data_IF_117639572362
#
_entry.id   IF_117639572362
#
_cell.length_a   1.000
_cell.length_b   1.000
_cell.length_c   1.000
_cell.angle_alpha   90.00
_cell.angle_beta   90.00
_cell.angle_gamma   90.00
#
_symmetry.space_group_name_H-M   'P 1'
#
loop_
_entity.id
_entity.type
_entity.pdbx_description
1 polymer ?
#
# COMPACT_ATOMS: atom_id res chain seq x y z
N UNK A 1 29.85 -4.14 -6.73
CA UNK A 1 28.27 -3.30 -6.84
C UNK A 1 28.48 -1.55 -6.89
N UNK A 2 27.48 -1.22 -7.74
CA UNK A 2 27.45 0.39 -8.10
C UNK A 2 26.75 0.98 -6.75
N UNK A 3 27.92 2.02 -6.28
CA UNK A 3 27.18 2.72 -5.02
C UNK A 3 25.78 3.76 -5.51
N UNK A 4 24.97 3.87 -4.42
CA UNK A 4 23.68 4.57 -4.54
C UNK A 4 23.98 5.68 -4.69
N UNK A 5 23.43 6.66 -5.45
CA UNK A 5 23.78 8.15 -5.97
C UNK A 5 23.27 8.60 -4.16
N UNK A 6 24.21 9.63 -3.39
CA UNK A 6 23.91 10.60 -2.73
C UNK A 6 22.36 10.65 -2.35
N UNK A 7 21.99 11.73 -3.94
CA UNK A 7 20.80 11.80 -3.57
C UNK A 7 19.75 10.74 -3.26
N UNK A 8 19.82 9.07 -4.02
CA UNK A 8 19.30 9.09 -3.65
C UNK A 8 18.64 8.67 -2.31
N UNK A 9 19.88 8.13 -1.37
CA UNK A 9 19.97 8.03 -0.01
C UNK A 9 19.46 9.35 0.64
N UNK A 10 19.39 10.36 0.44
CA UNK A 10 19.16 11.39 0.99
C UNK A 10 17.74 11.46 0.88
N UNK A 11 17.06 11.64 -0.65
CA UNK A 11 16.05 11.30 -0.66
C UNK A 11 15.10 10.39 -0.03
N UNK A 12 15.47 8.91 0.01
CA UNK A 12 14.89 7.72 1.07
C UNK A 12 14.64 7.96 2.21
N UNK A 13 15.98 9.13 2.70
CA UNK A 13 15.03 9.10 4.60
C UNK A 13 14.58 10.57 4.68
N UNK A 14 14.18 11.41 3.19
CA UNK A 14 13.37 12.35 3.88
C UNK A 14 11.84 11.53 3.15
N UNK A 15 11.96 10.49 2.33
CA UNK A 15 11.07 10.15 1.91
C UNK A 15 9.83 8.90 3.29
N UNK A 16 11.03 8.38 3.89
CA UNK A 16 10.40 7.88 4.92
C UNK A 16 10.17 8.21 5.84
N UNK A 17 10.27 9.74 6.28
CA UNK A 17 10.00 10.21 7.60
C UNK A 17 8.65 10.47 7.03
N UNK A 18 8.36 11.05 5.89
CA UNK A 18 6.78 11.50 5.28
C UNK A 18 5.95 10.24 5.14
N UNK A 19 6.78 9.20 4.71
CA UNK A 19 5.58 7.95 4.33
C UNK A 19 4.87 7.48 5.72
N UNK A 20 5.79 7.29 6.94
CA UNK A 20 5.87 7.18 8.09
C UNK A 20 4.54 7.65 8.81
N UNK A 21 4.54 9.18 8.85
CA UNK A 21 3.44 9.88 9.56
C UNK A 21 2.72 9.80 8.83
N UNK A 22 2.52 9.93 7.20
CA UNK A 22 1.29 9.57 6.52
C UNK A 22 0.61 8.37 6.94
N UNK A 23 1.33 7.14 7.45
CA UNK A 23 0.56 5.84 7.07
C UNK A 23 0.06 5.77 8.75
N UNK A 24 0.80 6.57 9.61
CA UNK A 24 -0.33 6.77 10.92
C UNK A 24 -1.01 7.40 10.87
N UNK A 25 -1.22 8.91 10.33
CA UNK A 25 -2.35 9.49 10.09
C UNK A 25 -3.65 8.49 9.71
N UNK A 26 -3.17 8.52 8.91
CA UNK A 26 -4.27 7.90 7.50
C UNK A 26 -4.76 6.00 8.08
N UNK A 27 -4.22 5.27 8.70
CA UNK A 27 -4.73 4.28 9.16
C UNK A 27 -4.77 4.05 10.83
N UNK A 28 -4.47 5.52 11.68
CA UNK A 28 -4.14 5.50 12.80
C UNK A 28 -2.80 4.68 13.52
N UNK A 29 -2.14 5.44 14.75
CA UNK A 29 -1.06 5.29 15.05
C UNK A 29 -0.85 3.96 15.43
N UNK A 30 0.25 2.89 14.98
CA UNK A 30 -0.11 1.41 15.10
C UNK A 30 -0.39 0.11 14.05
N UNK A 31 -0.99 0.73 13.73
CA UNK A 31 -2.66 -0.16 13.20
C UNK A 31 -2.37 -0.82 12.08
N UNK A 32 -0.88 -0.05 11.00
CA UNK A 32 -0.28 -0.53 10.41
C UNK A 32 0.38 -2.19 10.66
N UNK A 33 0.90 -1.95 11.78
CA UNK A 33 2.02 -3.11 12.14
C UNK A 33 0.91 -4.34 13.20
N UNK A 34 0.13 -3.97 13.47
CA UNK A 34 -1.25 -4.39 14.30
C UNK A 34 -2.26 -4.97 13.01
N UNK A 35 -1.72 -4.73 11.34
CA UNK A 35 -2.68 -5.27 10.52
C UNK A 35 -2.10 -6.42 9.70
N UNK A 36 -2.71 -7.52 8.73
CA UNK A 36 -2.07 -7.69 6.91
C UNK A 36 -1.51 -6.55 6.73
N UNK A 37 -0.62 -6.34 6.45
CA UNK A 37 -0.09 -5.40 5.30
C UNK A 37 0.24 -5.83 4.08
N UNK A 38 -0.71 -5.87 2.97
CA UNK A 38 -0.40 -6.20 1.83
C UNK A 38 0.62 -5.78 0.61
N UNK A 39 2.17 -5.42 1.15
CA UNK A 39 2.83 -4.99 0.94
C UNK A 39 2.97 -4.61 -0.59
N UNK A 40 2.54 -6.34 -1.53
CA UNK A 40 2.86 -6.14 -2.92
C UNK A 40 1.90 -7.58 -3.03
N UNK A 41 0.80 -7.44 -4.29
CA UNK A 41 0.37 -8.40 -5.00
C UNK A 41 0.57 -8.12 -6.62
N UNK A 42 0.42 -8.97 -7.16
CA UNK A 42 0.06 -8.69 -8.74
C UNK A 42 -0.20 -9.56 -9.81
N UNK A 43 -0.98 -9.27 -10.52
CA UNK A 43 -1.50 -10.84 -11.61
C UNK A 43 -0.64 -10.42 -12.83
N UNK A 44 -0.39 -11.42 -13.73
CA UNK A 44 0.24 -11.09 -14.84
C UNK A 44 -0.76 -10.46 -15.64
N UNK A 45 -0.59 -10.05 -17.10
CA UNK A 45 -1.79 -9.52 -17.42
C UNK A 45 -2.89 -10.78 -18.77
N UNK A 46 -2.18 -11.83 -18.73
CA UNK A 46 -2.91 -12.86 -19.29
C UNK A 46 -3.57 -13.48 -18.85
N UNK A 47 -3.70 -13.15 -17.36
CA UNK A 47 -4.26 -13.69 -15.93
C UNK A 47 -4.99 -12.91 -15.39
N UNK A 48 -5.29 -11.64 -16.06
CA UNK A 48 -6.61 -10.41 -15.60
C UNK A 48 -8.06 -10.76 -16.20
N UNK A 49 -9.10 -10.74 -15.14
CA UNK A 49 -10.33 -10.56 -15.26
C UNK A 49 -10.44 -12.05 -14.84
N UNK A 50 -9.49 -12.72 -14.54
CA UNK A 50 -10.21 -14.43 -14.32
C UNK A 50 -10.38 -14.12 -13.01
N UNK A 51 -10.54 -13.22 -11.93
CA UNK A 51 -10.63 -13.47 -10.86
C UNK A 51 -9.18 -13.42 -9.59
N UNK A 52 -8.36 -13.58 -10.34
CA UNK A 52 -6.81 -14.19 -9.46
C UNK A 52 -6.66 -13.05 -8.34
N UNK A 53 -7.04 -11.82 -8.37
CA UNK A 53 -6.58 -10.64 -7.59
C UNK A 53 -7.53 -11.12 -6.43
N UNK A 54 -8.74 -11.51 -6.52
CA UNK A 54 -9.83 -11.58 -5.61
C UNK A 54 -9.16 -12.98 -4.87
N UNK A 55 -9.05 -14.11 -5.53
CA UNK A 55 -8.25 -15.14 -4.48
C UNK A 55 -6.91 -15.29 -3.97
N UNK A 56 -6.25 -14.27 -4.53
CA UNK A 56 -4.91 -13.80 -4.06
C UNK A 56 -5.27 -13.24 -2.47
N UNK A 57 -6.61 -11.78 -2.54
CA UNK A 57 -6.56 -11.21 -1.37
C UNK A 57 -7.42 -12.22 -0.32
N UNK A 58 -8.46 -12.63 -0.79
CA UNK A 58 -9.43 -13.94 -0.07
C UNK A 58 -8.15 -14.90 0.64
N UNK A 59 -6.89 -15.18 0.26
CA UNK A 59 -6.13 -16.15 1.48
C UNK A 59 -5.40 -15.30 2.23
N UNK A 60 -5.25 -14.17 1.99
CA UNK A 60 -5.10 -13.79 3.14
C UNK A 60 -6.30 -13.01 4.38
N UNK A 61 -7.33 -12.81 3.29
CA UNK A 61 -8.39 -12.61 4.46
C UNK A 61 -8.60 -13.72 5.64
N UNK A 62 -8.38 -15.00 4.80
CA UNK A 62 -8.21 -16.62 5.87
C UNK A 62 -7.74 -16.56 6.80
N UNK A 63 -6.27 -15.61 6.87
CA UNK A 63 -5.43 -15.99 7.57
C UNK A 63 -5.92 -14.57 9.12
N UNK A 64 -6.12 -13.66 8.83
CA UNK A 64 -6.72 -12.51 9.00
C UNK A 64 -7.88 -12.64 10.03
N UNK A 65 -8.50 -12.91 9.30
CA UNK A 65 -10.13 -13.19 10.06
C UNK A 65 -10.51 -13.60 11.03
N UNK A 66 -9.75 -15.10 11.52
CA UNK A 66 -9.38 -15.61 12.75
C UNK A 66 -9.03 -15.08 14.12
N UNK A 67 -7.95 -13.80 13.84
CA UNK A 67 -7.32 -13.26 14.59
C UNK A 67 -8.02 -11.58 14.66
N UNK A 68 -9.35 -11.03 14.00
CA UNK A 68 -9.86 -9.84 14.02
C UNK A 68 -9.10 -9.00 13.92
N UNK A 69 -8.04 -9.16 12.88
CA UNK A 69 -7.25 -8.09 12.21
C UNK A 69 -7.49 -7.58 10.88
N UNK A 70 -7.13 -6.22 10.99
CA UNK A 70 -7.69 -5.74 9.75
C UNK A 70 -6.49 -5.59 8.72
N UNK A 71 -6.91 -5.47 7.74
CA UNK A 71 -5.58 -5.72 6.05
C UNK A 71 -5.63 -4.15 5.69
N UNK A 72 -4.25 -3.99 5.46
CA UNK A 72 -3.61 -2.32 4.97
C UNK A 72 -2.90 -2.59 3.76
N UNK A 73 -3.18 -1.74 3.04
CA UNK A 73 -2.71 -1.49 1.45
C UNK A 73 -2.04 -0.28 1.49
N UNK A 74 -0.96 0.41 0.94
CA UNK A 74 -0.81 1.57 0.29
C UNK A 74 -0.65 1.53 -1.29
N UNK A 75 -0.87 2.28 -2.33
CA UNK A 75 -0.61 2.17 -3.61
C UNK A 75 -0.29 3.50 -3.90
N UNK A 76 1.11 3.27 -4.90
CA UNK A 76 1.09 4.97 -5.72
C UNK A 76 0.85 5.33 -7.15
N UNK A 77 -0.08 4.09 -7.27
CA UNK A 77 -0.67 4.36 -8.77
C UNK A 77 -2.24 4.27 -8.46
N UNK A 78 -2.91 5.80 -8.81
CA UNK A 78 -4.48 6.39 -8.25
C UNK A 78 -5.40 5.12 -9.32
N UNK A 79 -5.00 4.75 -10.66
CA UNK A 79 -5.73 3.71 -11.16
C UNK A 79 -6.35 2.60 -10.59
N UNK A 80 -5.43 2.16 -9.75
CA UNK A 80 -5.94 0.54 -9.17
C UNK A 80 -6.54 0.83 -7.59
N UNK A 81 -6.77 1.92 -7.54
CA UNK A 81 -7.98 2.21 -6.24
C UNK A 81 -9.58 1.61 -6.41
N UNK A 82 -9.39 1.55 -7.42
CA UNK A 82 -10.37 1.04 -7.79
C UNK A 82 -10.79 -0.50 -7.93
N UNK A 83 -9.67 -0.89 -7.84
CA UNK A 83 -9.63 -2.79 -8.12
C UNK A 83 -9.81 -3.04 -6.13
N UNK A 84 -9.17 -2.08 -5.60
CA UNK A 84 -9.18 -2.25 -3.98
C UNK A 84 -10.48 -2.03 -3.39
N UNK A 85 -11.17 -1.21 -4.05
CA UNK A 85 -12.34 -1.05 -3.52
C UNK A 85 -13.26 -2.26 -3.70
N UNK A 86 -13.19 -2.63 -5.25
CA UNK A 86 -14.00 -3.69 -5.01
C UNK A 86 -13.32 -5.56 -4.59
N UNK A 87 -12.54 -5.07 -4.15
CA UNK A 87 -11.74 -6.42 -2.64
C UNK A 87 -12.18 -5.76 -1.66
N UNK A 88 -12.82 -4.91 -1.36
CA UNK A 88 -13.70 -4.32 -0.38
C UNK A 88 -12.66 -3.52 1.15
N UNK A 89 -11.63 -3.26 -0.13
CA UNK A 89 -10.96 -1.68 0.51
C UNK A 89 -11.51 -0.50 0.44
N UNK A 90 -11.48 0.38 1.32
CA UNK A 90 -11.77 1.38 1.72
C UNK A 90 -10.46 2.60 2.04
N UNK A 91 -10.86 3.75 1.24
CA UNK A 91 -9.72 4.65 0.69
C UNK A 91 -9.48 5.55 2.15
N UNK A 92 -8.72 5.48 3.11
CA UNK A 92 -8.49 6.45 4.17
C UNK A 92 -7.58 7.67 4.38
N UNK A 93 -6.77 8.06 2.89
CA UNK A 93 -5.75 8.96 2.67
C UNK A 93 -5.07 8.84 1.80
N UNK A 94 -4.71 10.11 1.11
CA UNK A 94 -3.64 9.92 -0.14
C UNK A 94 -2.83 11.30 0.60
N UNK A 95 -1.51 11.20 0.14
CA UNK A 95 -0.20 12.00 0.54
C UNK A 95 0.35 12.31 -0.76
N UNK A 96 0.73 13.48 -0.61
CA UNK A 96 1.72 13.92 -1.88
C UNK A 96 3.29 13.95 -1.63
N UNK A 97 4.07 13.27 -2.66
CA UNK A 97 5.69 13.10 -2.16
C UNK A 97 6.33 13.36 -2.92
N UNK A 98 7.83 14.12 -3.17
CA UNK A 98 8.12 14.72 -4.44
C UNK A 98 9.18 13.41 -4.59
N UNK A 99 9.81 12.80 -5.84
CA UNK A 99 9.90 11.37 -6.14
C UNK A 99 11.80 11.97 -6.23
N UNK A 100 12.30 11.22 -6.49
CA UNK A 100 13.80 10.95 -6.64
C UNK A 100 14.53 12.29 -7.60
N UNK A 101 13.41 12.29 -8.57
CA UNK A 101 13.59 12.99 -10.04
C UNK A 101 13.27 14.80 -9.69
N UNK A 102 12.54 14.72 -8.86
CA UNK A 102 12.11 16.38 -8.29
C UNK A 102 10.64 16.39 -8.90
N UNK A 103 10.39 15.16 -9.95
CA UNK A 103 8.39 15.51 -9.55
C UNK A 103 7.52 15.16 -8.44
N UNK A 104 6.11 14.73 -8.79
CA UNK A 104 5.85 15.02 -7.59
C UNK A 104 5.18 13.46 -7.46
N UNK A 105 4.60 12.77 -6.92
CA UNK A 105 3.95 11.45 -6.83
C UNK A 105 3.34 11.40 -5.49
N UNK A 106 1.93 10.26 -5.75
CA UNK A 106 1.48 10.48 -4.85
C UNK A 106 1.10 9.04 -4.11
N UNK A 107 1.05 8.92 -2.82
CA UNK A 107 0.66 7.56 -1.98
C UNK A 107 -0.48 7.83 -1.28
N UNK A 108 -1.51 6.27 -1.57
CA UNK A 108 -2.74 6.47 -1.05
C UNK A 108 -2.70 5.01 -0.04
N UNK A 109 -3.51 5.50 1.22
CA UNK A 109 -3.24 4.51 2.13
C UNK A 109 -4.83 3.90 2.15
N UNK A 110 -5.24 2.36 1.78
CA UNK A 110 -6.71 2.30 2.08
C UNK A 110 -6.45 0.80 3.01
N UNK A 111 -7.51 0.85 3.82
CA UNK A 111 -7.70 -0.53 4.44
C UNK A 111 -9.21 -1.30 4.44
N UNK A 112 -9.18 -2.23 4.99
CA UNK A 112 -10.42 -3.24 5.22
C UNK A 112 -10.70 -3.82 6.58
N UNK A 113 -11.54 -3.85 6.87
CA UNK A 113 -12.27 -4.47 8.20
C UNK A 113 -12.56 -5.64 7.98
N UNK A 114 -12.53 -6.96 8.84
CA UNK A 114 -12.24 -8.10 8.52
C UNK A 114 -13.33 -8.73 9.43
#
# INVERSE_FOLDING_TARGET
MRQIPESCVSWWAEFLDVYDRFTDRAFGPGLKLDSYHLQLFGVAPEHHRKGVACALVQAVEQIAEPQHLPMCVETTHPSVISIYEKLGFHLVGTEMYKRADGSQGQVSALLKQL
#
